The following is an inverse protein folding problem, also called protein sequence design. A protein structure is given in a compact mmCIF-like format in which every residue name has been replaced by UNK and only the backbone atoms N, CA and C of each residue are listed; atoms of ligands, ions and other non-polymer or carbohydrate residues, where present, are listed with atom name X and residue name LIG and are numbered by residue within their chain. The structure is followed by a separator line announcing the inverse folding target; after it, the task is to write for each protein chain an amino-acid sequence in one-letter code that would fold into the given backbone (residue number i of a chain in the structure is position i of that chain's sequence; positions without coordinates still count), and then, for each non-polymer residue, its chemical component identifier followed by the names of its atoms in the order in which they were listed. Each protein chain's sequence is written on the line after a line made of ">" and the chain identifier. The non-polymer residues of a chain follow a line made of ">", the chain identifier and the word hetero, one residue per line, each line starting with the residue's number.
data_IF_325735454484
#
_entry.id   IF_325735454484
#
_cell.length_a   1.000
_cell.length_b   1.000
_cell.length_c   1.000
_cell.angle_alpha   90.00
_cell.angle_beta   90.00
_cell.angle_gamma   90.00
#
_symmetry.space_group_name_H-M   'P 1'
#
loop_
_entity.id
_entity.type
_entity.pdbx_description
1 polymer ?
#
# COMPACT_ATOMS: atom_id res chain seq x y z
N UNK A 1 30.33 13.18 33.65
CA UNK A 1 29.40 12.34 34.12
C UNK A 1 27.86 13.33 32.61
N UNK A 2 28.09 14.55 32.23
CA UNK A 2 27.21 14.81 31.36
C UNK A 2 27.40 14.81 29.76
N UNK A 3 28.54 14.15 29.53
CA UNK A 3 28.89 14.01 28.22
C UNK A 3 28.77 12.22 27.76
N UNK A 4 28.30 11.72 28.60
CA UNK A 4 27.80 9.95 28.59
C UNK A 4 26.22 9.57 28.44
N UNK A 5 25.37 10.88 29.13
CA UNK A 5 24.06 10.94 28.61
C UNK A 5 23.10 11.20 27.67
N UNK A 6 23.89 12.09 26.55
CA UNK A 6 23.17 12.40 25.38
C UNK A 6 23.22 11.04 24.60
N UNK A 7 24.22 10.05 24.28
CA UNK A 7 23.85 9.00 23.41
C UNK A 7 23.33 8.02 23.82
N UNK A 8 23.37 8.07 25.29
CA UNK A 8 22.17 6.96 25.95
C UNK A 8 21.36 7.23 25.76
N UNK A 9 20.72 8.52 25.90
CA UNK A 9 19.03 9.10 25.90
C UNK A 9 18.70 8.77 24.34
N UNK A 10 19.75 9.26 23.41
CA UNK A 10 19.55 8.93 21.65
C UNK A 10 19.40 7.59 21.37
N UNK A 11 20.13 6.63 22.13
CA UNK A 11 19.80 5.30 22.02
C UNK A 11 18.12 4.47 22.20
N UNK A 12 17.89 5.72 23.48
CA UNK A 12 16.89 5.07 24.07
C UNK A 12 15.23 5.97 23.52
N UNK A 13 15.74 6.77 22.39
CA UNK A 13 14.90 7.95 21.68
C UNK A 13 14.29 6.78 20.53
N UNK A 14 15.26 5.77 19.85
CA UNK A 14 15.18 4.97 19.18
C UNK A 14 14.44 3.79 19.24
N UNK A 15 14.30 3.49 20.59
CA UNK A 15 13.49 2.38 21.12
C UNK A 15 12.29 2.33 21.34
N UNK A 16 11.80 3.74 21.87
CA UNK A 16 10.39 4.39 21.80
C UNK A 16 9.77 4.74 20.88
N UNK A 17 10.76 5.17 19.18
CA UNK A 17 10.09 5.00 18.07
C UNK A 17 9.56 3.89 17.50
N UNK A 18 10.07 3.01 18.20
CA UNK A 18 9.58 1.46 17.44
C UNK A 18 8.35 0.87 17.99
N UNK A 19 8.13 1.44 18.62
CA UNK A 19 6.61 0.69 19.40
C UNK A 19 5.21 0.85 18.59
N UNK A 20 5.19 2.07 16.85
CA UNK A 20 3.95 2.14 16.50
C UNK A 20 4.02 0.34 15.92
N UNK A 21 2.77 0.02 16.39
CA UNK A 21 2.29 -1.56 16.18
C UNK A 21 1.92 -1.57 14.79
N UNK A 22 2.66 -1.45 13.84
CA UNK A 22 2.43 -1.88 12.51
C UNK A 22 2.05 -3.40 12.45
N UNK A 23 1.12 -4.28 11.76
CA UNK A 23 1.33 -5.83 11.82
C UNK A 23 2.22 -6.17 10.78
N UNK A 24 3.35 -6.29 11.29
CA UNK A 24 4.23 -7.32 10.45
C UNK A 24 3.99 -8.61 10.28
N UNK A 25 4.23 -9.11 9.65
CA UNK A 25 3.99 -10.74 9.11
C UNK A 25 4.75 -11.51 9.22
N UNK A 26 5.74 -11.71 10.69
CA UNK A 26 7.24 -12.32 10.33
C UNK A 26 6.69 -12.38 12.16
N UNK A 27 7.34 -14.35 12.77
CA UNK A 27 7.67 -14.07 13.95
C UNK A 27 9.19 -12.88 14.70
N UNK A 28 8.39 -13.00 16.15
CA UNK A 28 9.29 -11.93 16.87
C UNK A 28 10.27 -12.79 18.16
N UNK A 29 9.63 -14.16 18.21
CA UNK A 29 10.18 -14.60 18.92
C UNK A 29 11.10 -15.69 18.87
N UNK A 30 12.51 -15.87 19.60
CA UNK A 30 13.34 -16.97 19.88
C UNK A 30 13.84 -17.45 20.60
N UNK A 31 14.37 -18.63 20.61
CA UNK A 31 15.10 -19.48 21.81
C UNK A 31 16.24 -19.76 21.33
N UNK A 32 17.64 -19.27 21.87
CA UNK A 32 18.56 -19.72 21.87
C UNK A 32 19.53 -20.56 23.12
N UNK A 33 19.91 -21.60 21.99
CA UNK A 33 20.58 -22.75 23.45
C UNK A 33 22.22 -22.94 22.58
N UNK A 34 23.34 -22.56 23.23
CA UNK A 34 24.38 -22.42 22.86
C UNK A 34 25.84 -23.25 24.07
N UNK A 35 26.93 -23.87 23.07
CA UNK A 35 27.98 -24.28 24.62
C UNK A 35 29.04 -23.62 23.36
N UNK A 36 30.38 -23.76 24.33
CA UNK A 36 31.39 -23.39 23.97
C UNK A 36 32.58 -23.40 24.72
N UNK A 37 33.04 -22.49 24.54
CA UNK A 37 34.50 -22.15 25.47
C UNK A 37 34.67 -20.62 25.81
N UNK A 38 35.15 -20.33 26.74
CA UNK A 38 35.68 -19.19 27.39
C UNK A 38 36.97 -18.92 27.52
N UNK A 39 37.23 -17.62 28.20
CA UNK A 39 38.79 -17.27 28.00
C UNK A 39 38.81 -16.15 29.21
N UNK A 40 38.54 -16.31 30.57
CA UNK A 40 39.12 -15.55 31.14
C UNK A 40 40.04 -14.94 30.84
N UNK A 41 40.73 -13.18 31.05
CA UNK A 41 42.24 -12.98 31.17
C UNK A 41 42.36 -12.14 32.44
N UNK A 42 41.92 -11.48 33.04
CA UNK A 42 42.01 -10.59 33.89
C UNK A 42 40.87 -10.97 34.92
N UNK A 43 41.26 -10.51 36.65
CA UNK A 43 42.23 -10.46 37.08
C UNK A 43 42.53 -12.06 37.83
N UNK A 44 43.46 -12.63 37.53
CA UNK A 44 44.34 -13.34 38.17
C UNK A 44 45.43 -13.20 39.31
N UNK A 45 45.26 -14.10 39.97
CA UNK A 45 46.75 -14.67 41.50
C UNK A 45 47.66 -14.42 40.73
N UNK A 46 49.06 -14.44 41.29
CA UNK A 46 50.27 -14.85 40.46
C UNK A 46 50.42 -16.12 40.61
N UNK A 47 51.12 -16.93 39.32
CA UNK A 47 51.08 -18.25 38.98
C UNK A 47 49.88 -19.08 38.70
N UNK A 48 48.19 -17.98 38.53
CA UNK A 48 47.18 -18.88 38.42
C UNK A 48 46.60 -18.34 36.60
N UNK A 49 46.67 -19.85 35.98
CA UNK A 49 46.09 -19.26 34.30
C UNK A 49 45.06 -20.44 33.91
N UNK A 50 44.22 -19.83 32.76
CA UNK A 50 43.34 -20.18 32.58
C UNK A 50 43.77 -20.77 31.00
N UNK A 51 43.46 -22.25 30.57
CA UNK A 51 43.81 -22.56 29.37
C UNK A 51 43.12 -21.89 28.25
N UNK A 52 43.58 -21.84 27.42
CA UNK A 52 42.96 -21.21 26.01
C UNK A 52 42.99 -21.77 24.56
N UNK A 53 42.10 -22.84 24.35
CA UNK A 53 40.18 -22.48 24.83
C UNK A 53 40.17 -23.20 26.39
N UNK A 54 39.51 -22.40 27.32
CA UNK A 54 38.69 -23.75 27.90
C UNK A 54 37.40 -23.82 28.01
N UNK A 55 37.03 -25.27 28.01
CA UNK A 55 35.75 -25.40 27.52
C UNK A 55 35.07 -25.68 28.53
N UNK A 56 33.82 -25.61 28.54
CA UNK A 56 32.12 -25.38 29.91
C UNK A 56 31.76 -24.35 29.85
N UNK A 57 31.12 -23.79 28.61
CA UNK A 57 30.96 -22.88 28.52
C UNK A 57 29.27 -22.82 27.87
N UNK A 58 28.27 -22.91 28.85
CA UNK A 58 26.56 -22.77 28.27
C UNK A 58 25.89 -21.62 28.27
N UNK A 59 25.16 -21.40 27.42
CA UNK A 59 24.08 -20.42 27.04
C UNK A 59 22.67 -20.61 26.82
N UNK A 60 21.69 -20.51 27.76
CA UNK A 60 20.02 -20.18 26.92
C UNK A 60 19.58 -18.73 27.91
N UNK A 61 18.95 -18.22 26.27
CA UNK A 61 18.45 -16.70 25.47
C UNK A 61 17.32 -16.82 25.11
N UNK A 62 16.45 -15.80 25.28
CA UNK A 62 15.32 -15.94 24.75
C UNK A 62 15.33 -14.49 24.48
N UNK A 63 14.92 -14.13 22.92
CA UNK A 63 15.19 -13.06 22.41
C UNK A 63 13.45 -13.15 21.87
N UNK A 64 13.27 -11.23 21.75
CA UNK A 64 12.21 -10.30 21.00
C UNK A 64 12.61 -9.54 19.97
N UNK A 65 12.19 -9.67 19.15
CA UNK A 65 12.84 -8.94 17.53
C UNK A 65 11.43 -7.40 17.66
N UNK A 66 11.90 -6.42 18.24
CA UNK A 66 10.60 -5.50 17.93
C UNK A 66 10.39 -5.02 16.49
N UNK A 67 11.28 -5.03 15.41
CA UNK A 67 10.83 -5.16 14.37
C UNK A 67 12.11 -6.13 13.28
N UNK A 68 12.64 -5.94 12.39
CA UNK A 68 13.25 -6.97 11.89
C UNK A 68 14.64 -6.24 12.11
N UNK A 69 15.09 -5.03 12.20
CA UNK A 69 16.49 -4.42 12.77
C UNK A 69 16.85 -4.46 14.16
N UNK A 70 15.81 -4.39 14.82
CA UNK A 70 15.95 -4.11 16.70
C UNK A 70 15.29 -5.23 17.37
N UNK A 71 15.69 -5.82 18.59
CA UNK A 71 15.64 -6.57 19.70
C UNK A 71 15.65 -6.63 21.20
N UNK A 72 15.54 -7.31 22.19
CA UNK A 72 15.75 -7.44 23.12
C UNK A 72 16.20 -8.95 23.60
N UNK A 73 17.23 -8.90 24.01
CA UNK A 73 17.64 -10.62 24.21
C UNK A 73 17.98 -10.32 26.14
N UNK A 74 17.53 -11.49 26.61
CA UNK A 74 17.64 -11.78 27.89
C UNK A 74 18.25 -13.45 27.86
N UNK A 75 19.69 -13.06 28.41
CA UNK A 75 20.29 -14.34 28.72
C UNK A 75 20.47 -14.86 29.47
N UNK A 76 21.14 -16.11 29.42
CA UNK A 76 21.53 -16.84 31.39
C UNK A 76 22.82 -17.59 30.97
N UNK A 77 23.63 -17.35 30.88
CA UNK A 77 25.05 -18.10 31.13
C UNK A 77 25.50 -18.74 32.20
N UNK A 78 26.33 -19.50 31.68
CA UNK A 78 27.33 -20.41 32.91
C UNK A 78 28.46 -21.43 32.46
N UNK A 79 29.79 -20.53 33.10
CA UNK A 79 30.89 -21.33 32.63
C UNK A 79 31.61 -21.88 34.19
N UNK A 80 32.23 -22.90 33.47
CA UNK A 80 33.42 -23.74 34.47
C UNK A 80 34.81 -23.12 34.55
N UNK A 81 35.60 -21.79 35.11
CA UNK A 81 36.70 -21.91 35.19
C UNK A 81 37.36 -22.72 35.84
N UNK A 82 38.76 -23.30 35.05
CA UNK A 82 39.60 -24.24 35.52
C UNK A 82 41.31 -23.63 35.20
N UNK A 83 42.24 -24.36 35.95
CA UNK A 83 43.52 -24.50 36.01
C UNK A 83 43.97 -25.00 34.32
N UNK A 84 44.21 -23.95 33.69
CA UNK A 84 45.50 -24.10 32.56
C UNK A 84 46.87 -24.76 33.01
N UNK A 85 47.57 -24.98 31.89
CA UNK A 85 49.21 -25.44 32.15
C UNK A 85 50.00 -25.00 32.90
N UNK A 86 50.54 -25.06 33.20
CA UNK A 86 51.58 -24.70 34.56
C UNK A 86 50.81 -23.62 35.71
N UNK A 87 49.57 -23.85 35.82
CA UNK A 87 48.82 -22.90 36.87
C UNK A 87 48.85 -24.12 38.05
N UNK A 88 48.85 -22.78 39.37
CA UNK A 88 48.07 -23.86 40.24
C UNK A 88 46.63 -24.58 39.92
N UNK A 89 46.73 -25.21 41.18
CA UNK A 89 44.40 -26.29 40.86
C UNK A 89 44.06 -24.99 41.15
N UNK A 90 42.87 -24.70 40.60
CA UNK A 90 42.14 -23.52 41.02
C UNK A 90 40.33 -24.44 40.00
N UNK A 91 39.53 -24.14 40.74
CA UNK A 91 38.29 -24.38 40.19
C UNK A 91 37.10 -23.62 40.44
N UNK A 92 36.35 -22.58 40.00
CA UNK A 92 35.34 -21.62 40.24
C UNK A 92 34.02 -21.54 39.29
N UNK A 93 32.90 -21.59 39.52
CA UNK A 93 31.94 -21.51 38.41
C UNK A 93 31.38 -20.40 38.36
N UNK A 94 31.17 -19.62 37.07
CA UNK A 94 30.46 -18.32 36.55
C UNK A 94 29.63 -18.26 36.15
N UNK A 95 28.38 -17.12 36.42
CA UNK A 95 27.09 -17.73 36.54
C UNK A 95 26.90 -16.40 35.81
N UNK A 96 25.78 -15.74 34.53
CA UNK A 96 25.43 -14.33 33.89
C UNK A 96 23.82 -14.64 34.24
N UNK A 97 23.62 -13.44 34.33
CA UNK A 97 22.23 -13.11 33.73
C UNK A 97 22.39 -11.98 33.57
N UNK A 98 21.77 -11.57 31.70
CA UNK A 98 22.30 -10.15 31.44
C UNK A 98 20.56 -9.69 30.17
N UNK A 99 20.37 -8.60 30.22
CA UNK A 99 19.42 -8.04 29.31
C UNK A 99 20.58 -7.38 28.66
N UNK A 100 20.33 -7.53 26.88
CA UNK A 100 20.82 -7.17 25.50
C UNK A 100 19.92 -6.77 24.92
N UNK A 101 20.20 -5.13 24.33
CA UNK A 101 19.74 -4.85 23.03
C UNK A 101 20.45 -5.81 21.96
N UNK A 102 19.75 -6.06 20.96
CA UNK A 102 20.35 -6.70 20.03
C UNK A 102 20.24 -5.96 18.44
N UNK A 103 20.80 -5.65 17.57
CA UNK A 103 20.85 -5.32 16.38
C UNK A 103 20.85 -6.06 15.07
N UNK A 104 20.06 -6.42 14.28
CA UNK A 104 19.90 -7.21 13.18
C UNK A 104 21.08 -6.63 11.79
N UNK A 105 22.43 -6.66 12.17
CA UNK A 105 23.47 -6.27 10.77
C UNK A 105 23.07 -6.60 9.44
N UNK A 106 22.53 -7.95 9.14
CA UNK A 106 21.79 -8.27 8.17
C UNK A 106 20.92 -7.76 7.22
N UNK A 107 19.66 -7.53 8.08
CA UNK A 107 18.79 -6.22 7.74
C UNK A 107 19.28 -4.82 7.90
N UNK A 108 20.09 -4.53 8.64
CA UNK A 108 20.93 -2.82 8.42
C UNK A 108 21.27 -2.76 7.34
N UNK A 109 22.10 -3.70 6.67
CA UNK A 109 23.05 -3.75 6.00
C UNK A 109 22.74 -4.25 4.52
N UNK A 110 21.66 -4.66 4.40
CA UNK A 110 20.72 -5.32 3.46
C UNK A 110 21.79 -6.55 2.60
N UNK A 111 21.40 -7.29 3.92
CA UNK A 111 22.23 -8.83 3.64
C UNK A 111 21.42 -9.47 2.20
N UNK A 112 20.14 -9.30 2.40
CA UNK A 112 19.06 -9.96 1.71
C UNK A 112 19.19 -9.68 -0.07
N UNK A 113 20.19 -8.44 0.02
CA UNK A 113 20.30 -8.19 -1.74
C UNK A 113 21.54 -9.27 -2.27
N UNK A 114 21.95 -9.84 -1.54
CA UNK A 114 23.25 -11.39 -1.82
C UNK A 114 22.95 -12.52 -1.38
N UNK A 115 22.26 -12.36 -0.42
CA UNK A 115 21.91 -13.55 0.57
C UNK A 115 21.07 -13.68 1.79
N UNK A 116 19.85 -14.96 1.54
CA UNK A 116 18.99 -15.11 3.06
C UNK A 116 19.17 -15.99 3.57
N UNK A 117 20.86 -16.60 3.64
CA UNK A 117 20.95 -17.62 4.24
C UNK A 117 21.89 -17.07 5.56
N UNK A 118 22.87 -16.29 5.01
CA UNK A 118 23.83 -15.51 6.40
C UNK A 118 23.15 -14.54 6.63
N UNK A 119 22.92 -14.66 8.29
CA UNK A 119 23.19 -13.37 9.68
C UNK A 119 23.96 -13.09 10.32
N UNK A 120 23.61 -11.80 10.32
CA UNK A 120 24.88 -11.08 11.84
C UNK A 120 23.99 -10.69 12.44
N UNK A 121 24.15 -10.63 13.87
CA UNK A 121 23.72 -9.70 14.95
C UNK A 121 25.01 -8.96 15.08
N UNK A 122 24.38 -7.89 16.12
CA UNK A 122 25.41 -7.44 17.31
C UNK A 122 24.30 -7.48 18.49
N UNK A 123 25.04 -7.62 19.54
CA UNK A 123 24.26 -7.59 20.89
C UNK A 123 25.28 -6.98 22.03
N UNK A 124 24.36 -5.77 22.63
CA UNK A 124 25.57 -4.98 23.98
C UNK A 124 24.62 -4.83 25.11
N UNK A 125 24.27 -4.87 26.21
CA UNK A 125 24.16 -4.71 27.07
C UNK A 125 24.41 -4.94 28.77
N UNK A 126 24.07 -5.39 29.85
CA UNK A 126 24.64 -5.77 30.98
C UNK A 126 23.76 -6.74 32.10
N UNK A 127 24.28 -7.05 32.83
CA UNK A 127 23.29 -7.66 33.87
C UNK A 127 23.91 -8.27 35.07
N UNK A 128 23.76 -8.87 35.94
CA UNK A 128 24.12 -9.36 37.46
C UNK A 128 24.74 -10.80 36.62
N UNK A 129 26.22 -10.71 37.31
CA UNK A 129 27.46 -12.22 37.05
C UNK A 129 27.57 -12.55 38.76
N UNK A 130 27.93 -14.03 38.79
CA UNK A 130 27.90 -14.50 40.44
C UNK A 130 29.54 -15.01 39.66
N UNK A 131 30.36 -15.43 40.38
CA UNK A 131 31.64 -15.99 40.98
C UNK A 131 31.26 -16.87 41.89
N UNK A 132 31.54 -18.35 41.77
CA UNK A 132 31.73 -19.21 42.97
C UNK A 132 32.82 -19.78 42.90
N UNK A 133 34.15 -19.33 43.94
CA UNK A 133 35.22 -20.49 43.69
C UNK A 133 34.81 -21.58 44.49
N UNK A 134 35.74 -23.02 44.26
CA UNK A 134 35.68 -24.33 44.24
C UNK A 134 37.03 -24.75 44.88
N UNK A 135 38.01 -24.22 44.17
CA UNK A 135 39.43 -24.53 45.00
C UNK A 135 40.43 -23.57 44.54
N UNK A 136 41.11 -23.50 45.10
CA UNK A 136 41.60 -24.40 46.14
C UNK A 136 41.13 -24.22 47.76
N UNK A 137 39.93 -23.17 48.03
CA UNK A 137 39.27 -23.12 48.75
C UNK A 137 37.84 -22.93 48.89
N UNK A 138 36.89 -23.03 48.89
CA UNK A 138 35.03 -22.28 49.19
C UNK A 138 35.11 -21.04 49.60
N UNK A 139 34.35 -20.20 49.28
CA UNK A 139 34.13 -19.04 50.10
C UNK A 139 32.93 -19.15 50.70
N UNK A 140 32.80 -18.96 51.80
CA UNK A 140 31.74 -19.02 52.76
C UNK A 140 30.00 -18.28 51.80
N UNK A 141 30.74 -16.90 50.77
CA UNK A 141 29.90 -16.34 49.95
C UNK A 141 30.47 -15.97 49.15
N UNK A 142 29.38 -16.19 47.89
CA UNK A 142 29.79 -15.89 46.36
C UNK A 142 30.16 -14.40 46.18
N UNK A 143 30.83 -14.13 44.88
CA UNK A 143 31.64 -13.07 44.45
C UNK A 143 30.21 -12.23 44.10
N UNK A 144 29.77 -11.59 43.83
CA UNK A 144 28.52 -10.72 43.34
C UNK A 144 28.64 -9.57 42.53
N UNK A 145 28.65 -9.76 40.91
CA UNK A 145 29.29 -8.58 40.15
C UNK A 145 28.60 -7.97 39.18
N UNK A 146 28.23 -6.68 38.94
CA UNK A 146 27.23 -6.15 37.86
C UNK A 146 28.54 -7.02 36.61
N UNK A 147 27.63 -6.89 35.26
CA UNK A 147 28.52 -7.13 34.42
C UNK A 147 27.83 -6.06 32.95
N UNK A 148 29.11 -5.86 32.06
CA UNK A 148 28.62 -5.14 30.92
C UNK A 148 29.08 -6.14 29.62
N UNK A 149 27.62 -6.70 29.28
CA UNK A 149 28.44 -7.34 27.71
C UNK A 149 28.36 -7.01 26.24
N UNK A 150 29.13 -6.95 25.63
CA UNK A 150 29.04 -6.91 23.63
C UNK A 150 29.76 -8.07 23.09
N UNK A 151 28.67 -8.51 21.93
CA UNK A 151 29.33 -9.33 21.20
C UNK A 151 28.83 -9.07 19.70
N UNK A 152 29.52 -10.45 19.10
CA UNK A 152 28.81 -10.59 17.62
C UNK A 152 28.29 -11.69 17.50
N UNK A 153 26.99 -12.27 16.68
CA UNK A 153 26.19 -13.17 16.92
C UNK A 153 26.35 -13.88 14.86
N UNK A 154 27.45 -14.19 14.56
CA UNK A 154 26.71 -14.80 13.32
C UNK A 154 25.93 -15.63 13.24
N UNK A 155 25.19 -15.79 11.95
CA UNK A 155 23.78 -17.08 11.99
C UNK A 155 24.07 -17.55 10.54
N UNK A 156 23.92 -19.09 10.60
CA UNK A 156 23.44 -19.69 9.25
C UNK A 156 22.06 -20.04 9.42
N UNK A 157 20.72 -19.76 8.15
CA UNK A 157 19.91 -20.37 8.10
C UNK A 157 19.80 -21.68 7.99
N UNK A 158 19.11 -22.57 8.62
CA UNK A 158 19.06 -24.01 8.10
C UNK A 158 17.54 -24.84 7.73
N UNK A 159 16.43 -23.38 8.13
CA UNK A 159 15.26 -23.56 7.66
C UNK A 159 14.71 -22.28 8.16
N UNK A 160 13.18 -22.54 7.90
CA UNK A 160 12.24 -21.06 8.06
C UNK A 160 12.18 -21.18 9.97
N UNK A 161 12.05 -22.27 10.52
CA UNK A 161 12.40 -22.44 12.31
C UNK A 161 13.36 -22.79 13.02
N UNK A 162 14.44 -22.80 12.45
CA UNK A 162 15.53 -23.24 12.92
C UNK A 162 16.97 -22.65 12.28
N UNK A 163 17.97 -21.55 13.24
CA UNK A 163 19.34 -21.37 12.85
C UNK A 163 20.12 -21.81 13.08
N UNK A 164 21.62 -22.66 12.74
CA UNK A 164 22.84 -22.40 13.38
C UNK A 164 23.30 -20.84 13.46
N UNK A 165 23.92 -20.93 14.77
CA UNK A 165 24.25 -19.40 15.40
C UNK A 165 25.35 -19.76 15.98
N UNK A 166 26.67 -18.77 15.80
CA UNK A 166 27.84 -18.81 16.26
C UNK A 166 27.76 -17.11 16.95
N UNK A 167 28.63 -17.20 18.57
CA UNK A 167 28.38 -15.66 19.36
C UNK A 167 29.72 -16.22 19.94
N UNK A 168 30.46 -14.25 19.37
CA UNK A 168 31.33 -14.14 20.01
C UNK A 168 31.22 -12.72 21.09
N UNK A 169 31.46 -13.30 22.11
CA UNK A 169 30.84 -11.88 23.10
C UNK A 169 32.49 -11.56 24.49
N UNK A 170 32.45 -10.15 24.80
CA UNK A 170 33.44 -9.68 25.75
C UNK A 170 32.25 -9.20 26.83
N UNK A 171 33.08 -9.74 27.70
CA UNK A 171 32.13 -9.72 29.42
C UNK A 171 32.78 -8.85 29.96
N UNK A 172 32.42 -7.68 30.83
CA UNK A 172 33.60 -7.06 31.48
C UNK A 172 32.88 -6.90 32.85
N UNK A 173 33.37 -7.27 33.92
CA UNK A 173 32.40 -7.41 35.25
C UNK A 173 33.20 -6.14 36.03
N UNK A 174 32.31 -5.21 36.73
CA UNK A 174 32.74 -4.30 37.26
C UNK A 174 31.72 -4.64 38.81
N UNK A 175 33.23 -3.86 40.04
CA UNK A 175 32.94 -4.43 41.43
C UNK A 175 33.03 -5.98 41.60
N UNK A 176 33.99 -6.83 40.88
CA UNK A 176 34.50 -8.24 41.04
C UNK A 176 35.35 -8.07 42.35
N UNK A 177 35.25 -8.61 43.51
CA UNK A 177 36.13 -8.48 45.19
C UNK A 177 37.03 -9.04 45.06
N UNK A 178 36.84 -10.87 43.66
CA UNK A 178 38.01 -11.71 44.10
C UNK A 178 38.68 -11.88 42.75
N UNK A 179 39.94 -12.58 42.90
CA UNK A 179 40.39 -13.32 40.96
C UNK A 179 39.77 -14.11 40.71
N UNK A 180 39.99 -14.54 39.44
CA UNK A 180 39.45 -15.92 39.07
C UNK A 180 39.30 -16.93 39.02
N UNK A 181 40.70 -17.37 39.83
CA UNK A 181 40.84 -18.42 41.22
C UNK A 181 40.67 -18.34 42.67
N UNK A 182 39.82 -17.03 42.84
CA UNK A 182 39.30 -16.93 44.47
C UNK A 182 40.53 -16.74 44.97
N UNK A 183 41.80 -16.55 45.10
CA UNK A 183 42.76 -16.64 46.11
C UNK A 183 43.10 -15.03 46.72
N UNK A 184 43.05 -14.36 45.60
CA UNK A 184 43.31 -12.62 46.27
C UNK A 184 42.26 -12.26 45.94
N UNK A 185 41.89 -10.97 46.77
CA UNK A 185 40.98 -9.85 46.57
C UNK A 185 41.88 -8.62 45.82
N UNK A 186 40.89 -8.28 44.95
CA UNK A 186 40.70 -7.32 43.83
C UNK A 186 40.55 -5.80 44.37
N UNK A 187 41.68 -5.08 44.58
CA UNK A 187 41.29 -3.43 44.76
C UNK A 187 40.85 -2.63 44.03
N UNK A 188 40.88 -2.83 42.74
CA UNK A 188 39.78 -2.54 41.96
C UNK A 188 38.33 -2.35 41.72
N UNK A 189 37.58 -1.27 42.04
CA UNK A 189 36.20 -1.19 41.67
C UNK A 189 35.76 -0.38 40.32
N UNK A 190 36.47 -0.45 38.99
CA UNK A 190 36.00 -0.73 37.89
C UNK A 190 35.70 -1.78 36.87
N UNK A 191 36.29 -1.80 36.01
CA UNK A 191 36.11 -2.98 34.76
C UNK A 191 37.53 -3.88 34.98
N UNK A 192 37.56 -4.86 35.83
CA UNK A 192 39.09 -5.69 36.51
C UNK A 192 38.57 -6.90 36.46
N UNK A 193 37.50 -7.49 36.10
CA UNK A 193 36.70 -8.98 35.37
C UNK A 193 36.65 -8.83 33.88
N UNK A 194 37.61 -9.74 32.98
CA UNK A 194 37.69 -9.93 31.75
C UNK A 194 37.55 -11.02 31.38
N UNK A 195 36.10 -11.17 30.86
CA UNK A 195 36.25 -12.58 29.96
C UNK A 195 35.33 -12.46 28.89
N UNK A 196 36.22 -13.73 27.67
CA UNK A 196 36.20 -13.76 26.13
C UNK A 196 35.14 -14.87 25.95
N UNK A 197 34.28 -15.00 25.26
CA UNK A 197 33.24 -16.26 25.24
C UNK A 197 32.89 -16.34 23.75
N UNK A 198 33.47 -17.37 23.57
CA UNK A 198 32.69 -18.15 22.21
C UNK A 198 31.92 -19.32 22.05
N UNK A 199 30.62 -18.82 21.38
CA UNK A 199 30.02 -20.30 21.21
C UNK A 199 29.15 -20.61 20.19
N UNK A 200 28.72 -21.93 20.08
CA UNK A 200 28.02 -22.16 18.83
C UNK A 200 26.82 -22.82 19.09
N UNK A 201 25.67 -23.36 18.85
CA UNK A 201 24.36 -23.15 18.97
C UNK A 201 23.55 -23.29 17.95
N UNK A 202 22.33 -23.45 18.45
CA UNK A 202 20.94 -23.18 17.65
C UNK A 202 20.11 -21.89 18.30
N UNK A 203 19.34 -21.42 17.13
CA UNK A 203 18.69 -20.95 17.44
C UNK A 203 17.01 -20.98 17.00
N UNK A 204 15.49 -21.43 17.99
CA UNK A 204 14.77 -21.65 17.32
C UNK A 204 13.42 -20.26 17.27
N UNK A 205 12.93 -20.61 16.14
CA UNK A 205 11.91 -19.03 16.08
C UNK A 205 10.61 -20.09 16.22
N UNK A 206 9.93 -19.02 16.92
CA UNK A 206 8.82 -19.29 17.57
C UNK A 206 7.48 -18.31 16.82
N UNK A 207 6.60 -19.03 16.81
CA UNK A 207 5.23 -18.31 15.93
C UNK A 207 4.51 -19.12 14.76
N UNK A 208 3.83 -18.20 14.14
CA UNK A 208 2.95 -18.79 13.25
C UNK A 208 2.83 -18.36 11.96
N UNK A 209 3.64 -17.29 11.89
CA UNK A 209 4.05 -16.83 10.66
C UNK A 209 5.44 -17.73 9.98
N UNK A 210 5.60 -17.71 8.08
CA UNK A 210 6.03 -18.19 7.87
C UNK A 210 7.71 -18.13 8.07
N UNK A 211 8.07 -16.68 8.48
CA UNK A 211 9.43 -16.07 8.72
C UNK A 211 9.39 -15.16 10.10
N UNK A 212 11.03 -15.33 10.23
CA UNK A 212 11.50 -15.19 11.31
C UNK A 212 11.69 -13.01 11.00
N UNK A 213 11.77 -12.29 12.10
CA UNK A 213 12.11 -10.89 11.87
C UNK A 213 13.67 -10.93 11.50
N UNK A 214 14.46 -11.87 11.87
CA UNK A 214 15.81 -12.14 11.34
C UNK A 214 15.76 -12.40 9.64
N UNK A 215 15.33 -12.59 9.07
CA UNK A 215 14.99 -13.17 7.85
C UNK A 215 13.36 -12.63 7.50
N UNK A 216 13.22 -11.52 7.25
CA UNK A 216 11.98 -10.55 6.87
C UNK A 216 12.78 -9.21 6.38
N UNK A 217 12.86 -9.25 5.09
CA UNK A 217 13.10 -7.77 4.55
C UNK A 217 12.37 -6.44 4.36
N UNK A 218 12.76 -5.70 4.85
CA UNK A 218 12.04 -4.31 4.48
C UNK A 218 10.97 -4.70 3.24
N UNK A 219 12.11 -4.18 2.25
CA UNK A 219 11.40 -4.44 0.74
C UNK A 219 10.24 -5.66 0.79
N UNK A 220 10.38 -6.49 0.75
CA UNK A 220 9.54 -7.56 0.63
C UNK A 220 8.09 -7.24 1.63
N UNK A 221 7.66 -6.48 2.68
CA UNK A 221 6.50 -6.33 3.18
C UNK A 221 6.25 -4.85 2.83
N UNK A 222 6.86 -3.99 1.89
CA UNK A 222 6.62 -3.05 1.56
C UNK A 222 5.55 -3.48 0.27
N UNK A 223 6.03 -4.72 -0.78
CA UNK A 223 5.66 -4.72 -1.83
C UNK A 223 4.24 -5.93 -1.90
N UNK A 224 4.39 -6.80 -0.50
CA UNK A 224 3.08 -7.29 -0.38
C UNK A 224 1.82 -6.04 -0.16
N UNK A 225 2.67 -5.06 0.64
CA UNK A 225 1.24 -3.69 0.86
C UNK A 225 1.01 -3.38 -0.25
N UNK A 226 2.04 -3.18 -0.97
CA UNK A 226 1.61 -2.36 -2.71
C UNK A 226 0.97 -3.18 -3.48
N UNK A 227 0.78 -4.47 -3.44
CA UNK A 227 -0.19 -5.54 -4.05
C UNK A 227 -1.41 -5.00 -3.60
N UNK A 228 -1.51 -5.75 -2.10
CA UNK A 228 -2.91 -5.23 -1.99
C UNK A 228 -3.45 -3.71 -2.55
N UNK A 229 -2.98 -3.02 -1.76
CA UNK A 229 -3.29 -2.05 -2.01
C UNK A 229 -3.61 -1.54 -3.93
N UNK A 230 -2.81 -2.04 -4.73
CA UNK A 230 -2.97 -1.82 -5.89
C UNK A 230 -4.59 -2.64 -6.39
N UNK A 231 -4.79 -4.02 -5.76
CA UNK A 231 -6.09 -4.69 -6.01
C UNK A 231 -6.82 -3.87 -5.48
N UNK A 232 -6.97 -3.38 -4.19
CA UNK A 232 -7.97 -2.46 -3.55
C UNK A 232 -8.30 -1.28 -4.95
N UNK A 233 -7.64 -1.13 -5.17
CA UNK A 233 -7.75 0.13 -6.05
C UNK A 233 -8.51 0.04 -7.20
N UNK A 234 -7.69 -1.36 -7.90
CA UNK A 234 -8.44 -1.78 -9.09
C UNK A 234 -10.07 -1.72 -8.80
N UNK A 235 -10.46 -2.63 -7.88
CA UNK A 235 -11.51 -2.54 -7.04
C UNK A 235 -12.14 -1.29 -7.10
N UNK A 236 -11.63 -0.57 -6.81
CA UNK A 236 -12.59 0.61 -6.28
C UNK A 236 -12.76 1.21 -7.73
N UNK A 237 -11.86 1.50 -8.99
CA UNK A 237 -11.42 1.70 -9.95
C UNK A 237 -13.26 1.50 -10.78
N UNK A 238 -13.11 -0.39 -10.85
CA UNK A 238 -14.19 -0.53 -11.61
C UNK A 238 -15.47 -0.86 -11.11
N UNK A 239 -15.39 -0.27 -9.25
CA UNK A 239 -16.84 -0.31 -8.59
C UNK A 239 -17.00 1.47 -8.97
N UNK A 240 -16.20 2.26 -9.66
CA UNK A 240 -17.06 3.45 -9.80
C UNK A 240 -17.31 3.92 -11.05
N UNK A 241 -17.44 2.68 -12.05
CA UNK A 241 -17.90 3.01 -13.63
C UNK A 241 -19.20 3.42 -13.23
N UNK A 242 -19.57 4.30 -14.27
CA UNK A 242 -20.91 4.76 -14.58
C UNK A 242 -21.03 4.79 -15.65
N UNK A 243 -21.48 4.18 -16.92
CA UNK A 243 -21.54 3.87 -18.19
C UNK A 243 -22.36 5.10 -18.87
N UNK A 244 -23.75 5.20 -18.29
CA UNK A 244 -24.62 6.00 -18.90
C UNK A 244 -24.18 7.44 -18.16
N UNK A 245 -23.65 7.49 -17.24
CA UNK A 245 -23.39 9.12 -16.35
C UNK A 245 -24.51 9.33 -15.80
N UNK A 246 -25.44 8.95 -15.50
CA UNK A 246 -26.47 9.06 -14.46
C UNK A 246 -26.32 9.73 -12.84
N UNK A 247 -25.15 9.19 -12.69
CA UNK A 247 -24.50 9.45 -11.53
C UNK A 247 -24.49 8.14 -10.40
N UNK A 248 -24.80 6.74 -10.95
CA UNK A 248 -24.91 5.75 -10.15
C UNK A 248 -24.35 5.38 -10.92
N UNK A 249 -23.29 4.63 -10.15
CA UNK A 249 -21.80 3.59 -10.81
C UNK A 249 -22.80 2.23 -11.35
N UNK A 250 -22.68 1.75 -12.07
CA UNK A 250 -22.66 0.16 -12.63
C UNK A 250 -23.08 -0.84 -11.73
N UNK A 251 -22.70 -1.01 -11.11
CA UNK A 251 -22.94 -2.34 -10.57
C UNK A 251 -23.74 -1.73 -9.13
N UNK A 252 -25.03 -0.77 -8.86
CA UNK A 252 -26.07 -0.35 -8.18
C UNK A 252 -26.83 0.12 -9.21
N UNK A 253 -26.14 0.32 -10.33
CA UNK A 253 -27.45 0.91 -11.33
C UNK A 253 -28.20 -0.41 -11.91
N UNK A 254 -29.56 -0.18 -12.21
CA UNK A 254 -30.62 -1.06 -12.34
C UNK A 254 -31.44 -0.45 -14.24
N UNK A 255 -30.74 0.85 -14.44
CA UNK A 255 -31.46 1.09 -15.43
C UNK A 255 -30.04 1.39 -16.54
N UNK A 256 -28.77 0.43 -16.84
CA UNK A 256 -27.85 0.84 -17.13
C UNK A 256 -27.41 1.55 -18.70
N UNK A 257 -28.67 2.03 -19.21
CA UNK A 257 -28.89 3.12 -20.44
C UNK A 257 -29.39 4.37 -20.31
N UNK A 258 -29.61 4.70 -18.72
CA UNK A 258 -30.57 5.93 -18.49
C UNK A 258 -30.48 6.83 -19.28
N UNK A 259 -31.37 8.01 -19.95
CA UNK A 259 -30.95 9.22 -20.84
C UNK A 259 -30.38 10.13 -20.41
N UNK A 260 -28.91 10.61 -20.38
CA UNK A 260 -28.60 11.81 -19.92
C UNK A 260 -29.43 12.68 -19.63
N UNK A 261 -28.69 13.55 -18.51
CA UNK A 261 -29.66 14.66 -18.30
C UNK A 261 -31.17 14.64 -17.46
N UNK A 262 -31.24 12.95 -17.30
CA UNK A 262 -32.82 12.64 -16.28
C UNK A 262 -32.70 12.28 -15.15
N UNK A 263 -33.04 13.05 -14.17
CA UNK A 263 -33.37 13.08 -12.50
C UNK A 263 -33.10 11.58 -12.38
N UNK A 264 -32.37 10.91 -11.47
CA UNK A 264 -32.66 8.93 -11.35
C UNK A 264 -32.73 8.88 -9.96
N UNK A 265 -33.30 8.16 -9.18
CA UNK A 265 -33.13 7.17 -7.83
C UNK A 265 -31.63 7.36 -7.35
N UNK A 266 -31.55 6.87 -6.51
CA UNK A 266 -30.45 5.68 -5.54
C UNK A 266 -30.11 4.70 -6.19
N UNK A 267 -30.30 3.85 -7.46
CA UNK A 267 -30.59 2.57 -7.93
C UNK A 267 -30.69 3.25 -9.02
N UNK A 268 -30.50 4.04 -9.83
CA UNK A 268 -29.86 4.91 -11.57
C UNK A 268 -31.73 4.57 -11.86
N UNK A 269 -32.63 4.24 -11.54
CA UNK A 269 -34.26 4.27 -12.07
C UNK A 269 -34.86 5.63 -12.50
N UNK A 270 -34.86 5.72 -13.79
CA UNK A 270 -35.80 6.86 -14.13
C UNK A 270 -36.69 7.79 -13.15
N UNK A 271 -36.93 8.86 -12.90
CA UNK A 271 -37.68 9.21 -11.89
C UNK A 271 -39.24 9.60 -12.84
N UNK A 272 -39.93 8.47 -13.34
CA UNK A 272 -41.40 8.74 -13.78
C UNK A 272 -42.34 8.77 -12.46
N UNK A 273 -42.86 9.75 -12.56
CA UNK A 273 -44.14 9.51 -11.11
C UNK A 273 -45.82 9.47 -11.60
N UNK A 274 -45.46 9.76 -12.91
CA UNK A 274 -47.15 9.70 -13.49
C UNK A 274 -47.16 7.86 -14.25
N UNK A 275 -46.54 7.25 -14.10
CA UNK A 275 -46.35 6.07 -14.45
C UNK A 275 -46.61 6.40 -15.78
N UNK A 276 -46.52 6.67 -16.82
CA UNK A 276 -46.62 6.67 -18.50
C UNK A 276 -45.32 6.23 -19.39
N UNK A 277 -44.43 6.04 -18.38
CA UNK A 277 -43.26 5.30 -19.28
C UNK A 277 -42.58 6.42 -19.92
N UNK A 278 -42.14 7.41 -19.23
CA UNK A 278 -41.64 8.58 -20.29
C UNK A 278 -41.27 9.19 -18.64
N UNK A 279 -39.79 9.55 -18.23
CA UNK A 279 -38.91 10.40 -17.55
C UNK A 279 -39.73 12.25 -17.11
N UNK A 280 -40.07 12.28 -15.69
CA UNK A 280 -40.56 13.45 -15.97
C UNK A 280 -39.74 14.77 -16.32
N UNK A 281 -38.48 14.55 -16.34
CA UNK A 281 -37.45 15.83 -16.88
C UNK A 281 -37.47 15.78 -18.31
N UNK A 282 -38.14 14.80 -18.65
CA UNK A 282 -38.41 14.77 -20.51
C UNK A 282 -39.61 15.82 -20.88
N UNK A 283 -40.42 15.53 -19.94
CA UNK A 283 -41.44 16.05 -19.92
C UNK A 283 -42.06 17.74 -19.37
N UNK A 284 -41.35 17.42 -18.75
CA UNK A 284 -41.14 19.17 -17.44
C UNK A 284 -40.92 20.34 -18.88
N UNK A 285 -40.33 20.19 -19.56
CA UNK A 285 -40.19 21.78 -20.88
C UNK A 285 -41.12 22.06 -21.67
N UNK A 286 -41.74 20.14 -22.50
CA UNK A 286 -42.93 20.57 -22.72
C UNK A 286 -44.56 21.10 -22.03
N UNK A 287 -44.70 20.18 -21.07
CA UNK A 287 -45.11 20.82 -19.70
C UNK A 287 -45.59 22.98 -19.88
N UNK A 288 -44.56 22.48 -19.43
CA UNK A 288 -44.14 24.75 -19.29
C UNK A 288 -44.28 25.46 -20.66
N UNK A 289 -44.44 25.15 -21.78
CA UNK A 289 -44.54 25.53 -23.05
C UNK A 289 -45.62 25.72 -23.62
N UNK A 290 -46.40 24.60 -23.38
CA UNK A 290 -47.54 23.76 -23.90
C UNK A 290 -48.91 23.40 -23.30
N UNK A 291 -48.73 23.50 -22.26
CA UNK A 291 -50.04 23.58 -21.06
C UNK A 291 -50.23 25.08 -20.24
N UNK A 292 -51.20 25.59 -21.31
CA UNK A 292 -51.96 26.20 -20.11
C UNK A 292 -53.01 25.76 -20.23
N UNK A 293 -53.64 25.07 -18.87
CA UNK A 293 -54.88 24.37 -18.49
C UNK A 293 -56.25 24.98 -19.00
N UNK A 294 -56.43 24.83 -20.07
CA UNK A 294 -57.39 25.88 -21.35
C UNK A 294 -57.86 25.47 -22.60
N UNK A 295 -56.71 25.29 -23.38
CA UNK A 295 -56.84 25.49 -24.84
C UNK A 295 -56.58 23.82 -25.33
N UNK A 296 -57.80 22.72 -25.31
CA UNK A 296 -57.87 21.85 -25.72
C UNK A 296 -58.41 21.96 -27.19
N UNK A 297 -58.06 22.62 -28.23
CA UNK A 297 -58.57 22.26 -29.18
C UNK A 297 -57.46 23.41 -30.82
N UNK A 298 -56.47 22.35 -31.01
CA UNK A 298 -55.70 22.68 -32.27
C UNK A 298 -54.36 21.85 -32.07
N UNK A 299 -53.83 20.88 -31.30
CA UNK A 299 -52.43 20.12 -31.19
C UNK A 299 -51.67 20.05 -32.47
N UNK A 300 -52.02 20.27 -33.27
CA UNK A 300 -50.93 19.65 -34.83
C UNK A 300 -49.56 20.58 -35.24
N UNK A 301 -49.89 22.04 -34.96
CA UNK A 301 -49.52 22.90 -35.75
C UNK A 301 -47.85 23.52 -35.11
N UNK A 302 -47.61 22.78 -33.64
CA UNK A 302 -46.71 23.85 -33.05
C UNK A 302 -44.79 22.93 -33.30
N UNK A 303 -44.92 21.45 -32.64
CA UNK A 303 -43.61 20.92 -33.08
C UNK A 303 -43.39 20.97 -34.82
N UNK A 304 -44.06 20.48 -35.34
CA UNK A 304 -43.91 20.49 -36.91
C UNK A 304 -43.84 21.73 -37.36
N UNK A 305 -44.10 22.46 -36.87
CA UNK A 305 -43.51 24.00 -36.97
C UNK A 305 -42.16 24.24 -36.73
N UNK A 306 -41.57 24.23 -35.71
CA UNK A 306 -40.26 24.26 -34.73
C UNK A 306 -39.41 23.34 -36.09
N UNK A 307 -39.65 22.28 -35.91
CA UNK A 307 -39.02 21.31 -36.98
C UNK A 307 -38.62 21.88 -37.96
N UNK A 308 -40.10 22.20 -38.72
CA UNK A 308 -39.44 23.10 -40.21
C UNK A 308 -38.93 24.44 -40.31
N UNK A 309 -39.19 24.67 -39.24
CA UNK A 309 -38.30 26.13 -39.16
C UNK A 309 -36.78 25.96 -38.50
N UNK A 310 -36.46 24.95 -38.41
CA UNK A 310 -35.21 24.73 -37.77
C UNK A 310 -34.48 25.47 -36.61
N UNK A 311 -35.69 25.57 -35.85
CA UNK A 311 -35.58 25.89 -34.95
C UNK A 311 -34.76 24.62 -33.09
N UNK A 312 -35.19 23.55 -33.89
CA UNK A 312 -34.54 22.25 -33.20
C UNK A 312 -33.65 21.59 -34.17
N UNK A 313 -31.99 22.01 -33.96
CA UNK A 313 -31.35 21.11 -34.38
C UNK A 313 -29.90 20.31 -33.63
N UNK A 314 -29.22 19.69 -34.02
CA UNK A 314 -28.16 19.39 -33.59
C UNK A 314 -27.01 19.39 -34.00
N UNK A 315 -26.07 20.04 -32.87
CA UNK A 315 -25.04 20.62 -33.16
C UNK A 315 -23.93 19.86 -32.90
N UNK A 316 -22.41 19.99 -33.64
CA UNK A 316 -21.14 19.65 -33.96
C UNK A 316 -20.23 20.71 -33.76
N UNK A 317 -19.12 19.91 -32.92
CA UNK A 317 -17.63 20.64 -32.99
C UNK A 317 -17.31 21.14 -33.94
N UNK A 318 -16.66 21.82 -34.24
CA UNK A 318 -15.33 21.77 -35.71
C UNK A 318 -14.73 20.29 -35.96
N UNK A 319 -14.86 20.34 -36.84
CA UNK A 319 -14.28 19.08 -37.80
C UNK A 319 -14.62 17.30 -37.28
N UNK A 320 -15.89 17.63 -36.41
CA UNK A 320 -16.39 16.71 -36.04
C UNK A 320 -17.99 16.11 -36.41
N UNK A 321 -18.09 14.60 -36.57
CA UNK A 321 -19.63 13.87 -36.89
C UNK A 321 -19.88 13.64 -35.37
N UNK A 322 -19.58 13.78 -34.93
CA UNK A 322 -19.84 13.60 -33.01
C UNK A 322 -20.89 14.79 -33.07
N UNK A 323 -22.47 14.14 -32.55
CA UNK A 323 -23.12 15.18 -31.79
C UNK A 323 -22.45 15.71 -30.57
N UNK A 324 -23.18 17.08 -30.25
CA UNK A 324 -22.77 17.83 -29.32
C UNK A 324 -23.61 17.20 -28.09
N UNK A 325 -23.29 16.81 -26.45
CA UNK A 325 -24.36 16.15 -25.89
C UNK A 325 -25.71 16.98 -25.14
N UNK A 326 -25.29 18.75 -25.40
CA UNK A 326 -25.79 19.33 -24.65
C UNK A 326 -27.47 19.76 -25.89
N UNK A 327 -26.93 18.62 -27.04
CA UNK A 327 -28.33 19.04 -28.34
C UNK A 327 -28.56 17.90 -29.19
N UNK A 328 -28.48 16.79 -28.45
CA UNK A 328 -29.37 15.43 -28.39
C UNK A 328 -30.50 16.10 -27.94
N UNK A 329 -30.95 16.44 -27.08
CA UNK A 329 -32.73 16.29 -26.74
C UNK A 329 -32.84 16.61 -28.30
N UNK A 330 -32.87 18.06 -28.77
CA UNK A 330 -33.28 17.82 -30.49
C UNK A 330 -33.66 16.95 -31.30
N UNK A 331 -32.44 15.59 -30.81
CA UNK A 331 -33.23 14.19 -31.47
C UNK A 331 -34.66 13.97 -30.62
N UNK A 332 -34.78 14.02 -30.00
CA UNK A 332 -35.83 13.50 -29.06
C UNK A 332 -36.81 13.76 -29.41
N UNK A 333 -36.80 15.52 -29.80
CA UNK A 333 -38.22 16.14 -30.41
C UNK A 333 -38.72 15.18 -32.09
N UNK A 334 -38.15 15.14 -32.64
CA UNK A 334 -38.44 14.77 -33.72
C UNK A 334 -38.55 13.28 -33.64
N UNK A 335 -38.09 12.21 -32.57
CA UNK A 335 -38.32 11.30 -32.47
C UNK A 335 -39.46 11.44 -32.12
N UNK A 336 -40.38 11.76 -30.75
CA UNK A 336 -41.49 11.63 -30.41
C UNK A 336 -42.30 12.27 -31.52
N UNK A 337 -42.14 13.59 -32.17
CA UNK A 337 -43.48 14.07 -33.13
C UNK A 337 -43.43 12.48 -33.98
N UNK A 338 -42.81 11.82 -34.61
CA UNK A 338 -42.11 10.40 -35.67
C UNK A 338 -43.45 9.11 -35.07
N UNK A 339 -42.94 9.13 -33.24
CA UNK A 339 -43.72 7.79 -32.97
C UNK A 339 -45.58 8.44 -32.51
N UNK A 340 -45.49 9.69 -32.57
CA UNK A 340 -47.06 9.93 -32.60
C UNK A 340 -47.56 10.13 -33.68
N UNK A 341 -46.82 10.59 -34.59
CA UNK A 341 -47.42 10.57 -36.16
C UNK A 341 -46.94 9.51 -36.89
N UNK A 342 -47.50 8.07 -37.05
CA UNK A 342 -46.87 7.18 -37.51
C UNK A 342 -46.95 7.09 -39.16
N UNK A 343 -47.67 7.50 -39.77
CA UNK A 343 -47.83 8.46 -40.93
C UNK A 343 -46.18 9.22 -41.31
N UNK A 344 -45.65 10.39 -40.48
CA UNK A 344 -44.87 11.57 -40.76
C UNK A 344 -43.70 10.44 -41.55
N UNK A 345 -42.83 11.16 -42.01
CA UNK A 345 -41.30 11.27 -42.92
C UNK A 345 -40.93 12.42 -42.30
N UNK A 346 -39.27 12.04 -42.13
CA UNK A 346 -38.86 13.11 -41.83
C UNK A 346 -37.31 13.22 -43.12
N UNK A 347 -36.55 14.36 -43.62
CA UNK A 347 -35.41 14.60 -44.08
C UNK A 347 -34.48 15.05 -42.71
N UNK A 348 -33.20 14.51 -42.90
CA UNK A 348 -32.17 14.92 -41.98
C UNK A 348 -31.15 15.92 -42.64
N UNK A 349 -31.21 17.02 -42.59
CA UNK A 349 -29.92 17.81 -43.12
C UNK A 349 -28.95 18.25 -42.58
N UNK A 350 -27.68 18.02 -43.17
CA UNK A 350 -26.40 18.31 -42.07
C UNK A 350 -25.56 19.44 -43.16
N UNK A 351 -24.95 19.90 -42.16
CA UNK A 351 -24.10 21.56 -42.35
C UNK A 351 -23.21 21.50 -41.95
N UNK A 352 -22.06 22.45 -42.74
CA UNK A 352 -20.92 22.53 -42.15
C UNK A 352 -20.38 23.72 -42.06
N UNK A 353 -19.52 24.74 -41.30
CA UNK A 353 -19.32 25.87 -41.74
C UNK A 353 -18.50 26.19 -42.97
N UNK A 354 -18.27 27.23 -43.03
CA UNK A 354 -17.40 27.58 -44.49
C UNK A 354 -15.83 27.41 -44.45
N UNK A 355 -15.51 27.26 -43.55
CA UNK A 355 -14.14 27.19 -43.43
C UNK A 355 -13.38 25.93 -44.10
N UNK A 356 -12.63 25.78 -44.87
CA UNK A 356 -11.51 24.46 -45.48
C UNK A 356 -11.93 24.41 -47.20
N UNK A 357 -12.15 23.36 -47.35
CA UNK A 357 -12.37 22.74 -48.90
C UNK A 357 -14.16 22.67 -48.58
N UNK A 358 -14.71 22.99 -49.75
CA UNK A 358 -16.05 23.34 -49.92
C UNK A 358 -16.34 21.23 -50.12
N UNK A 359 -15.33 20.50 -50.63
CA UNK A 359 -15.84 19.09 -51.03
C UNK A 359 -15.29 18.33 -50.20
N UNK A 360 -15.01 18.80 -49.00
CA UNK A 360 -14.93 17.91 -47.81
C UNK A 360 -15.95 18.42 -46.43
N UNK A 361 -16.44 19.36 -46.45
CA UNK A 361 -17.16 20.14 -46.21
C UNK A 361 -18.22 19.60 -46.99
N UNK A 362 -19.24 19.11 -47.70
CA UNK A 362 -20.00 18.39 -48.20
C UNK A 362 -20.21 17.09 -47.56
N UNK A 363 -18.94 16.25 -47.67
CA UNK A 363 -18.50 15.33 -46.90
C UNK A 363 -18.90 14.70 -45.53
N UNK A 364 -18.62 15.66 -44.85
CA UNK A 364 -18.68 16.20 -43.51
C UNK A 364 -20.41 16.46 -42.66
N UNK A 365 -21.02 17.33 -43.77
CA UNK A 365 -22.08 17.62 -43.39
C UNK A 365 -23.16 16.24 -44.33
N UNK A 366 -22.64 15.58 -44.78
CA UNK A 366 -23.30 13.91 -45.39
C UNK A 366 -23.08 12.66 -44.11
N UNK A 367 -21.50 13.20 -43.06
CA UNK A 367 -21.27 12.03 -42.51
C UNK A 367 -22.32 12.41 -41.09
N UNK A 368 -22.55 14.19 -40.86
CA UNK A 368 -23.56 14.12 -39.79
C UNK A 368 -25.02 13.92 -39.82
N UNK A 369 -25.58 14.61 -40.98
CA UNK A 369 -27.24 13.89 -40.96
C UNK A 369 -26.82 12.17 -41.28
N UNK A 370 -26.28 11.51 -41.34
CA UNK A 370 -26.21 9.76 -41.40
C UNK A 370 -26.15 9.37 -39.79
N UNK A 371 -25.05 10.60 -39.06
CA UNK A 371 -25.11 10.08 -37.56
C UNK A 371 -26.19 10.13 -36.92
N UNK A 372 -27.02 11.06 -36.98
CA UNK A 372 -27.97 11.65 -36.72
C UNK A 372 -29.25 10.46 -37.26
N UNK A 373 -29.17 10.03 -38.16
CA UNK A 373 -29.87 9.07 -38.91
C UNK A 373 -29.96 7.71 -38.15
N UNK A 374 -28.50 7.13 -37.99
CA UNK A 374 -28.51 6.20 -37.51
C UNK A 374 -28.74 6.08 -35.84
N UNK A 375 -28.58 7.32 -35.22
CA UNK A 375 -28.99 7.38 -33.33
C UNK A 375 -30.58 7.07 -33.89
N UNK A 376 -31.57 7.71 -34.62
CA UNK A 376 -32.78 7.80 -34.66
C UNK A 376 -33.14 6.14 -35.13
N UNK A 377 -32.44 5.41 -36.46
CA UNK A 377 -32.76 3.93 -36.52
C UNK A 377 -32.67 3.44 -35.11
N UNK A 378 -31.23 3.43 -34.85
CA UNK A 378 -31.21 2.51 -33.41
C UNK A 378 -32.29 3.05 -32.45
N UNK A 379 -33.21 4.28 -32.07
CA UNK A 379 -33.80 4.53 -31.53
C UNK A 379 -35.59 4.24 -31.48
N UNK A 380 -35.35 3.25 -32.64
CA UNK A 380 -37.01 2.09 -32.88
C UNK A 380 -37.36 2.97 -34.32
N UNK A 381 -36.98 4.55 -35.03
CA UNK A 381 -37.86 4.41 -35.67
C UNK A 381 -37.63 4.10 -37.27
N UNK A 382 -38.61 3.33 -38.03
CA UNK A 382 -38.37 2.84 -39.26
C UNK A 382 -37.14 3.44 -40.56
N UNK A 383 -36.13 2.77 -40.57
CA UNK A 383 -35.95 3.06 -42.00
C UNK A 383 -36.67 4.09 -43.32
N UNK A 384 -37.59 3.52 -43.52
CA UNK A 384 -38.44 3.63 -44.36
C UNK A 384 -38.90 5.32 -44.51
N UNK A 385 -38.92 5.48 -42.90
CA UNK A 385 -39.51 7.10 -43.05
C UNK A 385 -38.49 7.95 -42.73
N UNK A 386 -37.20 7.63 -42.52
CA UNK A 386 -36.14 8.75 -42.96
C UNK A 386 -35.20 9.16 -44.05
N UNK A 387 -34.76 10.24 -44.42
CA UNK A 387 -33.97 10.48 -45.42
C UNK A 387 -33.05 11.19 -45.15
N UNK A 388 -31.96 11.03 -45.46
CA UNK A 388 -30.48 12.08 -45.35
C UNK A 388 -30.01 12.62 -46.17
N UNK A 389 -29.35 13.96 -46.41
CA UNK A 389 -28.81 14.18 -46.85
C UNK A 389 -27.43 15.34 -46.27
N UNK A 390 -26.18 15.51 -47.41
CA UNK A 390 -25.15 16.76 -46.41
C UNK A 390 -25.81 18.04 -47.53
N UNK A 391 -26.32 19.18 -46.72
CA UNK A 391 -26.47 20.37 -47.13
C UNK A 391 -25.11 20.98 -47.79
N UNK A 392 -23.83 21.14 -47.37
CA UNK A 392 -22.98 21.24 -47.18
C UNK A 392 -22.51 22.76 -46.30
N UNK A 393 -21.66 23.72 -47.04
CA UNK A 393 -21.62 25.05 -46.06
C UNK A 393 -22.94 25.88 -45.85
N UNK A 394 -23.07 26.03 -44.91
CA UNK A 394 -23.79 27.13 -44.45
C UNK A 394 -23.22 28.29 -44.05
N UNK A 395 -23.05 29.55 -45.26
CA UNK A 395 -22.53 30.62 -45.18
C UNK A 395 -23.39 31.41 -44.56
N UNK A 396 -24.38 31.81 -43.98
CA UNK A 396 -25.55 32.26 -43.42
C UNK A 396 -25.09 33.34 -42.17
N UNK A 397 -23.75 33.08 -41.58
CA UNK A 397 -23.34 33.79 -40.15
C UNK A 397 -21.73 34.08 -41.08
N UNK A 398 -21.62 35.32 -39.91
CA UNK A 398 -20.07 35.68 -40.58
C UNK A 398 -19.11 35.29 -40.12
N UNK A 399 -18.17 34.60 -41.44
CA UNK A 399 -16.96 33.75 -41.57
C UNK A 399 -15.87 34.26 -40.53
N UNK A 400 -16.02 35.10 -40.28
CA UNK A 400 -14.93 35.63 -38.87
C UNK A 400 -15.00 35.47 -37.51
N UNK A 401 -16.44 34.97 -37.13
CA UNK A 401 -16.82 34.83 -36.08
C UNK A 401 -17.23 33.45 -35.31
N UNK A 402 -16.37 32.70 -34.98
CA UNK A 402 -16.08 31.18 -34.01
C UNK A 402 -17.23 31.11 -33.13
N UNK A 403 -17.53 31.73 -32.60
CA UNK A 403 -19.51 31.35 -32.22
C UNK A 403 -20.13 31.44 -33.09
N UNK A 404 -20.49 32.25 -34.50
CA UNK A 404 -21.35 32.16 -34.82
C UNK A 404 -21.00 31.04 -35.96
N UNK A 405 -20.44 30.25 -36.04
CA UNK A 405 -19.86 29.43 -36.89
C UNK A 405 -20.16 28.18 -36.43
N UNK A 406 -20.52 28.23 -34.66
CA UNK A 406 -20.96 27.09 -34.13
C UNK A 406 -21.90 26.93 -34.49
N UNK A 407 -23.23 27.76 -34.63
CA UNK A 407 -24.60 27.67 -34.96
C UNK A 407 -24.86 26.69 -36.32
N UNK A 408 -23.80 26.73 -36.94
CA UNK A 408 -23.99 26.63 -38.72
C UNK A 408 -23.59 25.40 -38.82
N UNK A 409 -22.81 24.55 -37.82
CA UNK A 409 -22.27 22.73 -37.83
C UNK A 409 -23.54 22.68 -37.21
N UNK A 410 -24.72 22.05 -38.29
CA UNK A 410 -26.02 21.59 -37.46
C UNK A 410 -26.42 20.25 -38.74
N UNK A 411 -27.47 19.42 -37.87
CA UNK A 411 -28.53 18.92 -38.54
C UNK A 411 -29.76 19.28 -38.09
N UNK A 412 -30.09 19.35 -39.07
CA UNK A 412 -31.68 20.26 -39.50
C UNK A 412 -32.78 19.14 -40.07
N UNK A 413 -33.63 19.07 -38.76
CA UNK A 413 -34.76 18.43 -39.77
C UNK A 413 -36.32 18.61 -40.46
N UNK A 414 -36.64 18.23 -41.44
CA UNK A 414 -37.18 18.63 -42.18
C UNK A 414 -38.81 17.71 -42.29
N UNK A 415 -39.83 17.62 -42.16
CA UNK A 415 -41.06 16.99 -42.21
C UNK A 415 -41.58 16.95 -43.41
N UNK A 416 -41.99 15.50 -44.34
CA UNK A 416 -42.19 15.80 -45.67
C UNK A 416 -43.90 15.09 -45.91
#
# INVERSE_FOLDING_TARGET
>A
MKKLVLPLLLLSAYFLSAQEEKNYDFNKWSIEVSGGFHKPSRPFADNYYSDTPSFGQVSVGTRYMFNNRFGLKLDFGYSTLKEGDNSLPYEANYYRGSLQGVANLGSIMKFESWTNTIGLLFHAGGGYSQLSPKKPFELDDNDGMMNIIAGITPQIKLGNRVALNTDLSVIGNVGQNYTWDGTQSTTNRGFDGMIVNFSAGLTFYLGANEKHADWSPQEDILKERLVDLEERLVKLETDLIDSDQDGVPDYLDREPNTMSGVAVDSKGVAVDKNKNGIPDEIEAPLDNRYLKKGDVANQNNSVEELLNKGYVNVYFKFNSDKPETYSLEAINYLMKYMKDNASAKAELIGYADELGNPEYNQTLSEKRAKRVYDILIASGISESRLTYRGGGEDSTVDKSSSPARQLVRRVTFRLK
#
